data_IF_046072893572
#
_entry.id   IF_046072893572
#
_cell.length_a   1.000
_cell.length_b   1.000
_cell.length_c   1.000
_cell.angle_alpha   90.00
_cell.angle_beta   90.00
_cell.angle_gamma   90.00
#
_symmetry.space_group_name_H-M   'P 1'
#
loop_
_entity.id
_entity.type
_entity.pdbx_description
1 polymer ?
#
# COMPACT_ATOMS: atom_id res chain seq x y z
N UNK A 1 -21.87 28.17 12.00
CA UNK A 1 -21.40 27.67 10.66
C UNK A 1 -22.61 26.31 10.90
N UNK A 2 -23.18 26.11 10.02
CA UNK A 2 -24.46 24.83 9.99
C UNK A 2 -23.73 23.59 10.10
N UNK A 3 -23.71 22.78 11.00
CA UNK A 3 -22.93 21.43 11.68
C UNK A 3 -23.46 20.77 10.53
N UNK A 4 -22.50 20.78 9.42
CA UNK A 4 -22.59 19.55 8.21
C UNK A 4 -23.00 18.14 8.49
N UNK A 5 -24.26 17.87 8.22
CA UNK A 5 -24.91 16.68 8.53
C UNK A 5 -23.52 15.55 8.13
N UNK A 6 -23.68 14.23 9.14
CA UNK A 6 -23.18 13.29 9.05
C UNK A 6 -23.43 11.97 7.95
N UNK A 7 -24.38 12.41 7.37
CA UNK A 7 -24.95 11.76 5.79
C UNK A 7 -23.66 12.40 4.37
N UNK A 8 -23.71 13.89 5.10
CA UNK A 8 -23.41 14.66 3.83
C UNK A 8 -21.86 14.73 4.19
N UNK A 9 -21.21 14.15 5.24
CA UNK A 9 -19.65 13.95 5.54
C UNK A 9 -19.45 12.56 5.12
N UNK A 10 -19.42 11.58 5.23
CA UNK A 10 -19.41 9.96 4.65
C UNK A 10 -19.85 10.13 3.08
N UNK A 11 -21.21 10.95 2.66
CA UNK A 11 -20.77 11.01 0.81
C UNK A 11 -19.42 11.46 0.42
N UNK A 12 -19.40 12.63 1.09
CA UNK A 12 -17.82 13.70 0.23
C UNK A 12 -16.78 12.82 0.95
N UNK A 13 -16.80 11.93 1.55
CA UNK A 13 -15.45 11.09 1.85
C UNK A 13 -15.87 9.90 1.34
N UNK A 14 -16.95 9.28 0.86
CA UNK A 14 -16.78 8.04 -0.14
C UNK A 14 -16.74 8.40 -1.68
N UNK A 15 -17.19 9.80 -2.32
CA UNK A 15 -16.45 10.16 -3.36
C UNK A 15 -15.38 10.33 -3.50
N UNK A 16 -14.95 11.17 -2.54
CA UNK A 16 -13.02 11.92 -2.75
C UNK A 16 -12.61 10.24 -2.71
N UNK A 17 -12.37 8.91 -1.94
CA UNK A 17 -12.19 7.67 -1.56
C UNK A 17 -12.77 7.55 -2.81
N UNK A 18 -13.03 7.20 -3.66
CA UNK A 18 -13.19 6.52 -4.71
C UNK A 18 -12.29 6.76 -5.74
N UNK A 19 -12.83 8.75 -5.73
CA UNK A 19 -11.67 9.27 -6.96
C UNK A 19 -10.35 8.82 -6.28
N UNK A 20 -9.45 8.75 -5.13
CA UNK A 20 -8.52 8.57 -5.18
C UNK A 20 -7.69 6.95 -5.72
N UNK A 21 -8.95 6.27 -4.94
CA UNK A 21 -8.76 5.11 -5.71
C UNK A 21 -8.73 4.76 -7.05
N UNK A 22 -9.57 5.41 -7.78
CA UNK A 22 -9.19 5.63 -9.15
C UNK A 22 -8.44 5.52 -9.93
N UNK A 23 -7.55 6.92 -9.13
CA UNK A 23 -6.66 7.54 -9.42
C UNK A 23 -5.21 6.68 -9.37
N UNK A 24 -5.08 6.14 -8.01
CA UNK A 24 -4.27 5.14 -7.64
C UNK A 24 -3.98 3.98 -8.25
N UNK A 25 -5.08 3.01 -8.95
CA UNK A 25 -5.15 2.17 -9.39
C UNK A 25 -5.40 2.36 -10.87
N UNK A 26 -5.78 3.05 -11.40
CA UNK A 26 -6.35 3.40 -12.61
C UNK A 26 -5.20 4.53 -13.86
N UNK A 27 -5.18 5.95 -13.30
CA UNK A 27 -4.60 6.94 -13.95
C UNK A 27 -2.75 6.74 -13.30
N UNK A 28 -2.40 6.53 -12.02
CA UNK A 28 -0.99 6.39 -11.78
C UNK A 28 -0.35 4.90 -12.77
N UNK A 29 -1.01 3.65 -12.64
CA UNK A 29 -0.21 3.03 -14.03
C UNK A 29 0.04 3.39 -15.18
N UNK A 30 -0.68 4.05 -16.11
CA UNK A 30 -0.83 4.90 -16.58
C UNK A 30 0.24 6.06 -17.27
N UNK A 31 0.68 6.69 -16.02
CA UNK A 31 1.65 7.30 -15.73
C UNK A 31 2.96 6.84 -15.98
N UNK A 32 2.89 5.73 -14.93
CA UNK A 32 4.19 4.94 -14.76
C UNK A 32 4.60 4.27 -16.11
N UNK A 33 3.89 3.66 -16.68
CA UNK A 33 4.12 3.40 -18.36
C UNK A 33 4.41 4.50 -19.23
N UNK A 34 3.97 5.92 -19.30
CA UNK A 34 4.59 6.65 -19.80
C UNK A 34 5.48 7.59 -19.41
N UNK A 35 6.29 7.11 -18.88
CA UNK A 35 7.76 7.79 -18.40
C UNK A 35 8.88 6.20 -18.63
N UNK A 36 9.43 6.45 -19.02
CA UNK A 36 10.54 5.39 -19.69
C UNK A 36 11.45 4.87 -18.11
N UNK A 37 12.04 5.92 -18.06
CA UNK A 37 12.65 5.14 -16.79
C UNK A 37 12.00 4.32 -15.44
N UNK A 38 10.73 4.61 -15.58
CA UNK A 38 10.26 3.95 -14.39
C UNK A 38 9.09 2.76 -14.98
N UNK A 39 9.16 2.94 -16.48
CA UNK A 39 8.40 1.69 -16.89
C UNK A 39 9.92 0.93 -17.18
N UNK A 40 11.07 1.06 -17.29
CA UNK A 40 11.73 0.25 -17.29
C UNK A 40 12.36 -0.70 -15.75
N UNK A 41 11.84 0.20 -15.10
CA UNK A 41 12.43 -0.10 -13.53
C UNK A 41 11.04 -1.35 -13.41
N UNK A 42 9.77 -1.16 -13.63
CA UNK A 42 8.56 -2.13 -13.62
C UNK A 42 8.97 -3.40 -14.26
N UNK A 43 9.29 -3.12 -15.48
CA UNK A 43 9.43 -4.37 -16.29
C UNK A 43 10.92 -5.13 -15.65
N UNK A 44 11.90 -4.71 -14.92
CA UNK A 44 12.80 -4.66 -14.44
C UNK A 44 12.94 -6.06 -13.17
N UNK A 45 11.70 -4.87 -12.26
CA UNK A 45 11.03 -6.25 -11.64
C UNK A 45 10.49 -6.92 -11.96
N UNK A 46 9.20 -6.86 -12.36
CA UNK A 46 8.76 -7.67 -13.09
C UNK A 46 9.43 -9.50 -13.71
N UNK A 47 10.41 -9.11 -14.52
CA UNK A 47 11.49 -9.87 -15.11
C UNK A 47 12.41 -11.29 -13.83
N UNK A 48 12.24 -10.15 -12.66
CA UNK A 48 13.17 -10.72 -11.60
C UNK A 48 12.00 -11.54 -10.52
N UNK A 49 10.67 -11.53 -10.78
CA UNK A 49 10.23 -12.25 -10.61
C UNK A 49 9.46 -11.41 -8.91
N UNK A 50 9.66 -10.40 -9.06
CA UNK A 50 9.76 -9.73 -7.83
C UNK A 50 8.36 -8.55 -7.65
N UNK A 51 7.51 -8.90 -6.69
CA UNK A 51 6.01 -8.42 -6.88
C UNK A 51 6.03 -7.31 -5.96
N UNK A 52 6.16 -6.00 -6.04
CA UNK A 52 5.96 -5.02 -5.32
C UNK A 52 5.28 -4.59 -4.19
N UNK A 53 4.02 -5.48 -4.79
CA UNK A 53 2.81 -5.61 -3.70
C UNK A 53 2.88 -6.12 -2.54
N UNK A 54 3.52 -7.20 -2.74
CA UNK A 54 3.93 -8.45 -1.88
C UNK A 54 4.96 -8.32 -0.88
N UNK A 55 5.57 -6.98 -1.04
CA UNK A 55 6.58 -6.67 -0.32
C UNK A 55 6.85 -5.77 0.89
N UNK A 56 5.07 -5.28 0.54
CA UNK A 56 4.53 -4.89 1.71
C UNK A 56 4.51 -5.16 2.62
N UNK A 57 4.29 -6.32 2.71
CA UNK A 57 3.23 -7.57 3.57
C UNK A 57 4.63 -8.85 3.72
N UNK A 58 6.03 -8.42 3.72
CA UNK A 58 7.35 -8.95 3.74
C UNK A 58 7.30 -8.80 5.22
N UNK A 59 7.01 -7.69 5.67
CA UNK A 59 7.63 -7.57 7.55
C UNK A 59 6.66 -7.81 7.85
N UNK A 60 5.36 -8.93 7.93
CA UNK A 60 4.37 -9.32 8.97
C UNK A 60 5.24 -10.45 9.30
N UNK A 61 5.97 -11.43 8.41
CA UNK A 61 6.43 -12.97 8.69
C UNK A 61 7.86 -12.71 9.66
N UNK A 62 8.85 -11.10 8.94
CA UNK A 62 9.74 -10.85 9.89
C UNK A 62 9.59 -10.25 11.31
N UNK A 63 8.06 -9.46 11.18
CA UNK A 63 7.46 -9.09 12.75
C UNK A 63 7.11 -10.56 13.45
N UNK A 64 6.94 -11.21 12.74
CA UNK A 64 6.10 -12.43 13.80
C UNK A 64 7.80 -13.19 13.98
N UNK A 65 8.71 -13.16 13.63
CA UNK A 65 10.36 -13.98 13.80
C UNK A 65 10.40 -13.14 14.78
N UNK A 66 10.66 -11.91 14.93
CA UNK A 66 11.06 -10.92 15.88
C UNK A 66 11.09 -11.37 17.25
N UNK A 67 9.30 -11.28 16.97
CA UNK A 67 8.38 -11.44 18.64
C UNK A 67 8.66 -12.30 19.11
N UNK A 68 8.88 -13.85 18.19
CA UNK A 68 9.32 -15.49 18.77
C UNK A 68 10.12 -15.02 19.29
N UNK A 69 11.39 -14.58 18.84
CA UNK A 69 12.50 -14.34 19.11
C UNK A 69 12.67 -13.77 20.58
N UNK A 70 11.86 -12.60 20.43
CA UNK A 70 12.16 -11.59 21.72
C UNK A 70 11.52 -12.44 22.78
N UNK A 71 9.89 -13.00 22.76
CA UNK A 71 9.81 -13.87 23.57
C UNK A 71 10.50 -15.22 24.38
N UNK A 72 11.13 -15.87 23.03
CA UNK A 72 12.28 -16.84 23.68
C UNK A 72 13.50 -16.30 25.01
N UNK A 73 14.06 -15.53 23.80
CA UNK A 73 14.99 -14.34 25.12
C UNK A 73 14.42 -13.98 26.12
N UNK A 74 13.58 -13.78 26.96
CA UNK A 74 12.70 -12.64 28.04
C UNK A 74 12.08 -13.72 28.96
N UNK A 75 12.05 -15.01 27.82
CA UNK A 75 11.26 -16.28 28.76
C UNK A 75 12.53 -16.88 29.69
N UNK A 76 13.62 -17.57 28.91
CA UNK A 76 14.78 -18.16 29.13
C UNK A 76 15.60 -16.80 30.09
N UNK A 77 14.97 -15.64 30.84
CA UNK A 77 15.93 -15.27 32.12
C UNK A 77 14.77 -15.38 33.34
#
# INVERSE_FOLDING_TARGET
MPEKSLPLRLKNFTVVLGLMLLFVYGALPLLTRSCAPLQRMAESLENNGIDPTRWYFTDVEQVKESEQHLNMVLRDQ
#
